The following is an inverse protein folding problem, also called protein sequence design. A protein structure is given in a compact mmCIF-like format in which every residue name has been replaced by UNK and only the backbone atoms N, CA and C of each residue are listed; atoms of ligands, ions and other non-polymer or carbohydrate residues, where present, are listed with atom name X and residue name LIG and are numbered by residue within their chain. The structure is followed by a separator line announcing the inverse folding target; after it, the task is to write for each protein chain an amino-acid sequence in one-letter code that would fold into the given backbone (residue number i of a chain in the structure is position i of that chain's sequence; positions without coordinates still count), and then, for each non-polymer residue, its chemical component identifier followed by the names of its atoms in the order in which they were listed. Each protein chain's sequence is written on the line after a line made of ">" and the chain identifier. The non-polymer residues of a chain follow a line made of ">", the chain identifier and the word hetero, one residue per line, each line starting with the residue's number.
data_IF_276607315635
#
_entry.id   IF_276607315635
#
_cell.length_a   1.000
_cell.length_b   1.000
_cell.length_c   1.000
_cell.angle_alpha   90.00
_cell.angle_beta   90.00
_cell.angle_gamma   90.00
#
_symmetry.space_group_name_H-M   'P 1'
#
loop_
_entity.id
_entity.type
_entity.pdbx_description
1 polymer ?
#
# COMPACT_ATOMS: atom_id res chain seq x y z
N UNK A 1 -12.33 -14.59 18.14
CA UNK A 1 -11.70 -14.27 16.94
C UNK A 1 -11.92 -15.64 16.39
N UNK A 2 -12.17 -15.19 14.80
CA UNK A 2 -12.72 -16.88 13.99
C UNK A 2 -12.00 -17.35 13.99
N UNK A 3 -11.69 -18.74 13.78
CA UNK A 3 -10.36 -19.27 13.53
C UNK A 3 -10.62 -20.27 12.47
N UNK A 4 -9.62 -19.83 11.07
CA UNK A 4 -9.63 -20.46 9.85
C UNK A 4 -8.70 -21.25 9.44
N UNK A 5 -9.17 -22.76 9.13
CA UNK A 5 -7.88 -23.52 8.83
C UNK A 5 -7.64 -23.19 7.39
N UNK A 6 -5.79 -23.34 6.88
CA UNK A 6 -5.97 -23.40 6.12
C UNK A 6 -4.79 -23.99 5.40
N UNK A 7 -4.47 -24.46 4.64
CA UNK A 7 -3.59 -25.74 4.10
C UNK A 7 -2.62 -24.46 3.01
N UNK A 8 -1.60 -24.89 3.46
CA UNK A 8 -0.43 -23.90 2.78
C UNK A 8 0.91 -24.79 2.01
N UNK A 9 1.20 -24.44 1.09
CA UNK A 9 2.53 -25.12 0.51
C UNK A 9 3.75 -25.49 1.68
N UNK A 10 4.55 -26.80 1.17
CA UNK A 10 5.55 -26.94 1.53
C UNK A 10 6.83 -25.38 2.20
N UNK A 11 7.01 -24.64 0.84
CA UNK A 11 7.97 -23.32 1.04
C UNK A 11 7.20 -22.77 2.18
N UNK A 12 5.87 -21.94 2.31
CA UNK A 12 5.65 -21.39 3.21
C UNK A 12 5.30 -22.00 4.82
N UNK A 13 5.43 -23.40 4.82
CA UNK A 13 5.29 -24.43 5.84
C UNK A 13 6.75 -23.75 6.48
N UNK A 14 7.54 -24.06 5.88
CA UNK A 14 8.65 -23.79 6.27
C UNK A 14 9.45 -22.47 6.55
N UNK A 15 8.94 -21.69 6.03
CA UNK A 15 9.08 -20.07 6.25
C UNK A 15 8.63 -19.86 7.92
N UNK A 16 7.05 -20.27 7.86
CA UNK A 16 6.24 -20.02 9.17
C UNK A 16 7.37 -20.27 10.24
N UNK A 17 7.67 -21.89 10.21
CA UNK A 17 8.24 -22.26 11.26
C UNK A 17 9.94 -21.69 11.85
N UNK A 18 10.26 -21.56 10.92
CA UNK A 18 11.67 -20.16 10.48
C UNK A 18 11.11 -19.32 11.17
N UNK A 19 10.33 -18.29 10.90
CA UNK A 19 9.80 -17.01 11.42
C UNK A 19 9.40 -17.01 13.56
N UNK A 20 9.32 -18.08 13.13
CA UNK A 20 8.81 -18.79 14.78
C UNK A 20 9.52 -18.98 15.70
N UNK A 21 10.42 -19.86 15.04
CA UNK A 21 11.54 -20.30 15.56
C UNK A 21 12.72 -19.22 15.90
N UNK A 22 12.56 -18.00 15.09
CA UNK A 22 13.37 -17.30 15.31
C UNK A 22 12.62 -16.35 16.27
N UNK A 23 11.89 -16.41 16.77
CA UNK A 23 11.22 -15.87 17.91
C UNK A 23 11.17 -14.54 17.76
N UNK A 24 11.02 -13.86 16.35
CA UNK A 24 10.16 -13.02 16.08
C UNK A 24 9.00 -12.78 16.26
N UNK A 25 8.03 -14.06 15.80
CA UNK A 25 6.12 -14.06 16.14
C UNK A 25 6.87 -15.39 17.53
N UNK A 26 5.42 -15.36 17.86
CA UNK A 26 4.43 -16.08 18.85
C UNK A 26 3.95 -17.85 18.26
N UNK A 27 3.28 -17.06 17.24
CA UNK A 27 2.75 -18.35 16.52
C UNK A 27 2.73 -18.01 15.12
N UNK A 28 2.29 -19.34 14.32
CA UNK A 28 2.05 -19.05 12.73
C UNK A 28 0.78 -18.29 12.42
N UNK A 29 -0.43 -17.85 13.80
CA UNK A 29 -1.02 -17.48 13.32
C UNK A 29 -0.85 -15.61 13.18
N UNK A 30 0.25 -15.42 13.95
CA UNK A 30 0.89 -14.03 14.12
C UNK A 30 1.24 -13.91 12.65
N UNK A 31 2.39 -14.31 12.55
CA UNK A 31 2.98 -14.19 10.74
C UNK A 31 1.94 -14.01 10.00
N UNK A 32 0.60 -15.33 9.46
CA UNK A 32 -0.07 -14.81 8.96
C UNK A 32 -1.15 -13.66 9.14
N UNK A 33 -1.29 -13.23 10.02
CA UNK A 33 -1.96 -11.74 10.25
C UNK A 33 -1.04 -10.77 9.76
N UNK A 34 0.54 -10.84 9.88
CA UNK A 34 1.18 -9.65 10.05
C UNK A 34 1.17 -9.56 8.06
N UNK A 35 1.26 -10.40 8.22
CA UNK A 35 1.32 -10.63 6.01
C UNK A 35 -0.04 -10.41 5.24
N UNK A 36 -1.50 -10.68 5.74
CA UNK A 36 -2.42 -10.14 5.58
C UNK A 36 -2.88 -8.99 5.73
N UNK A 37 -1.73 -8.08 6.71
CA UNK A 37 -1.87 -6.49 7.19
C UNK A 37 -0.59 -6.11 6.06
N UNK A 38 -0.01 -6.26 6.08
CA UNK A 38 0.89 -5.35 4.94
C UNK A 38 0.72 -5.92 3.30
N UNK A 39 -0.24 -6.83 3.37
CA UNK A 39 -0.73 -7.15 2.03
C UNK A 39 -1.75 -6.23 1.72
N UNK A 40 -2.90 -5.90 2.90
CA UNK A 40 -3.79 -5.31 2.98
C UNK A 40 -3.12 -3.27 2.52
N UNK A 41 -2.25 -2.95 3.16
CA UNK A 41 -1.81 -1.95 3.75
C UNK A 41 -1.17 -1.83 1.98
N UNK A 42 -0.77 -2.31 1.39
CA UNK A 42 -0.16 -2.56 -0.12
C UNK A 42 -1.23 -2.60 -1.22
N UNK A 43 -2.08 -3.22 -0.69
CA UNK A 43 -3.45 -3.27 -1.84
C UNK A 43 -3.81 -1.63 -1.34
N UNK A 44 -4.02 -1.00 -0.66
CA UNK A 44 -4.70 0.37 0.19
C UNK A 44 -3.97 1.10 -0.94
N UNK A 45 -2.56 1.17 -0.84
CA UNK A 45 -2.21 2.25 -1.21
C UNK A 45 -2.04 2.27 -2.53
N UNK A 46 -2.11 1.01 -3.80
CA UNK A 46 -1.88 0.65 -4.95
C UNK A 46 -3.64 1.45 -5.40
N UNK A 47 -4.52 1.07 -4.44
CA UNK A 47 -6.28 1.44 -4.90
C UNK A 47 -6.15 3.13 -5.18
N UNK A 48 -5.41 3.64 -4.09
CA UNK A 48 -5.92 5.47 -3.94
C UNK A 48 -4.76 5.69 -5.38
N UNK A 49 -3.34 4.97 -5.47
CA UNK A 49 -2.46 5.53 -6.91
C UNK A 49 -3.82 5.36 -8.24
N UNK A 50 -4.04 4.30 -8.30
CA UNK A 50 -4.74 3.75 -9.72
C UNK A 50 -6.25 4.83 -9.64
N UNK A 51 -6.51 5.38 -8.74
CA UNK A 51 -8.13 6.53 -8.20
C UNK A 51 -7.09 7.77 -8.87
N UNK A 52 -6.28 8.12 -8.37
CA UNK A 52 -5.56 9.17 -9.01
C UNK A 52 -4.90 9.31 -9.92
N UNK A 53 -4.42 8.56 -10.85
CA UNK A 53 -4.35 7.48 -11.79
C UNK A 53 -5.33 8.09 -12.79
N UNK A 54 -6.31 7.94 -12.42
CA UNK A 54 -7.56 7.36 -13.43
C UNK A 54 -8.19 9.00 -13.62
N UNK A 55 -7.91 9.78 -12.59
CA UNK A 55 -8.28 10.95 -12.38
C UNK A 55 -8.13 11.51 -13.51
N UNK A 56 -6.63 11.41 -13.46
CA UNK A 56 -6.05 12.60 -14.17
C UNK A 56 -5.43 12.23 -15.30
N UNK A 57 -5.75 10.82 -15.96
CA UNK A 57 -6.17 10.02 -17.22
C UNK A 57 -7.66 10.94 -17.08
N UNK A 58 -8.62 11.07 -17.01
CA UNK A 58 -9.74 11.30 -17.40
C UNK A 58 -9.78 13.29 -17.52
N UNK A 59 -9.20 14.06 -16.87
CA UNK A 59 -8.62 15.25 -16.79
C UNK A 59 -7.84 15.71 -18.52
N UNK A 60 -6.40 14.75 -18.17
CA UNK A 60 -6.02 14.69 -19.72
C UNK A 60 -6.77 14.74 -21.32
N UNK A 61 -8.35 13.61 -21.37
CA UNK A 61 -8.51 13.37 -22.15
C UNK A 61 -9.51 14.17 -22.55
N UNK A 62 -10.24 15.32 -21.12
CA UNK A 62 -10.66 16.51 -21.54
C UNK A 62 -9.61 18.17 -21.89
N UNK A 63 -8.91 18.06 -22.38
CA UNK A 63 -7.74 18.78 -21.82
C UNK A 63 -7.64 19.60 -21.02
N UNK A 64 -7.79 19.23 -19.64
CA UNK A 64 -7.75 19.72 -18.47
C UNK A 64 -6.67 19.84 -17.44
N UNK A 65 -5.84 21.10 -17.97
CA UNK A 65 -4.50 21.10 -17.10
C UNK A 65 -4.39 22.01 -16.79
N UNK A 66 -3.22 22.28 -15.66
CA UNK A 66 -2.91 23.63 -15.11
C UNK A 66 -2.61 23.83 -16.14
N UNK A 67 -3.08 25.34 -16.34
CA UNK A 67 -2.42 26.39 -17.13
C UNK A 67 -1.62 27.26 -16.25
N UNK A 68 -0.55 27.31 -17.24
CA UNK A 68 0.65 28.48 -16.54
C UNK A 68 1.42 27.74 -15.23
N UNK A 69 1.80 26.61 -15.61
CA UNK A 69 2.48 26.15 -14.31
C UNK A 69 3.89 25.98 -14.26
N UNK A 70 4.40 26.93 -13.11
CA UNK A 70 5.95 27.52 -12.74
C UNK A 70 5.69 26.53 -11.50
N UNK A 71 6.91 25.90 -11.25
CA UNK A 71 7.65 25.56 -10.46
C UNK A 71 8.25 26.89 -9.07
N UNK A 72 8.47 28.21 -9.55
CA UNK A 72 8.69 29.09 -8.85
C UNK A 72 7.48 29.61 -8.13
N UNK A 73 6.08 30.15 -9.53
CA UNK A 73 5.13 30.52 -8.25
C UNK A 73 4.17 29.30 -7.41
N UNK A 74 4.75 28.26 -7.62
CA UNK A 74 4.00 26.88 -6.62
C UNK A 74 4.94 27.06 -5.35
N UNK A 75 6.03 27.58 -5.33
CA UNK A 75 6.52 27.84 -4.42
C UNK A 75 6.75 28.81 -3.44
N UNK A 76 6.32 30.37 -4.17
CA UNK A 76 6.33 31.04 -3.89
C UNK A 76 4.61 31.38 -3.05
N UNK A 77 3.58 30.76 -3.60
CA UNK A 77 2.58 30.22 -3.11
C UNK A 77 2.24 29.68 -1.75
N UNK A 78 3.07 28.55 -1.76
CA UNK A 78 2.98 27.74 -0.21
C UNK A 78 4.06 28.56 0.67
N UNK A 79 5.02 28.98 0.23
CA UNK A 79 5.37 30.01 1.54
C UNK A 79 4.41 31.34 1.56
N UNK A 80 3.66 31.81 1.12
CA UNK A 80 2.98 32.82 1.39
C UNK A 80 1.90 32.41 2.58
N UNK A 81 1.49 31.11 2.33
CA UNK A 81 0.08 30.46 3.33
C UNK A 81 0.70 29.54 4.87
N UNK A 82 2.37 29.70 4.85
CA UNK A 82 2.85 29.83 5.85
C UNK A 82 2.67 30.59 6.94
#
# INVERSE_FOLDING_TARGET
>A
MATTSLSLGDHWEVFIKNEVSSGRYGSASEVVRDALRTLEERKQKLDVLNAHLSQGAQQADQSQFVENFSMDNLIEELDKDA
#
